data_IF_970453551847
#
_entry.id   IF_970453551847
#
_cell.length_a   1.000
_cell.length_b   1.000
_cell.length_c   1.000
_cell.angle_alpha   90.00
_cell.angle_beta   90.00
_cell.angle_gamma   90.00
#
_symmetry.space_group_name_H-M   'P 1'
#
loop_
_entity.id
_entity.type
_entity.pdbx_description
1 polymer ?
#
# COMPACT_ATOMS: atom_id res chain seq x y z
N UNK A 1 25.13 28.88 7.30
CA UNK A 1 24.75 29.65 5.71
C UNK A 1 25.09 29.60 4.59
N UNK A 2 26.60 29.54 4.17
CA UNK A 2 27.03 29.50 2.80
C UNK A 2 26.79 28.17 2.15
N UNK A 3 26.80 27.25 3.01
CA UNK A 3 26.16 25.99 2.56
C UNK A 3 25.42 25.57 1.99
N UNK A 4 24.23 25.98 2.52
CA UNK A 4 22.92 26.01 2.06
C UNK A 4 22.34 27.18 0.47
N UNK A 5 22.93 28.10 0.41
CA UNK A 5 23.68 28.53 -0.65
C UNK A 5 24.24 28.09 -1.97
N UNK A 6 25.30 27.52 -1.78
CA UNK A 6 26.40 27.41 -2.72
C UNK A 6 26.55 25.99 -3.04
N UNK A 7 25.98 25.05 -2.14
CA UNK A 7 26.14 23.49 -2.76
C UNK A 7 25.16 23.06 -3.23
N UNK A 8 25.45 22.81 -4.38
CA UNK A 8 24.45 21.68 -4.92
C UNK A 8 23.11 20.71 -4.88
N UNK A 9 23.50 20.52 -3.58
CA UNK A 9 22.52 19.84 -3.09
C UNK A 9 21.19 20.68 -2.06
N UNK A 10 21.40 21.52 -2.07
CA UNK A 10 20.47 22.74 -1.32
C UNK A 10 20.15 23.75 -3.05
N UNK A 11 20.30 25.05 -2.69
CA UNK A 11 19.81 25.87 -3.63
C UNK A 11 21.11 25.92 -4.71
N UNK A 12 22.33 25.80 -4.64
CA UNK A 12 23.65 26.15 -5.54
C UNK A 12 23.02 25.26 -6.95
N UNK A 13 22.75 24.74 -7.09
CA UNK A 13 22.44 24.03 -8.66
C UNK A 13 21.15 24.56 -9.48
N UNK A 14 20.30 25.68 -8.47
CA UNK A 14 19.39 26.27 -9.29
C UNK A 14 19.87 27.22 -9.59
N UNK A 15 18.89 27.54 -11.09
CA UNK A 15 18.84 28.49 -12.07
C UNK A 15 17.30 29.23 -12.32
N UNK A 16 17.53 30.41 -12.51
CA UNK A 16 16.49 31.17 -12.97
C UNK A 16 16.83 31.65 -13.95
N UNK A 17 15.92 31.53 -15.31
CA UNK A 17 16.19 32.05 -16.78
C UNK A 17 15.20 33.57 -16.84
N UNK A 18 15.68 34.46 -17.20
CA UNK A 18 14.89 35.87 -17.34
C UNK A 18 14.54 35.94 -18.63
N UNK A 19 13.54 35.96 -19.19
CA UNK A 19 12.66 36.08 -20.58
C UNK A 19 12.23 37.38 -20.86
N UNK A 20 12.57 38.42 -22.10
CA UNK A 20 11.93 39.80 -22.05
C UNK A 20 12.56 40.89 -22.08
N UNK A 21 12.08 41.62 -21.77
CA UNK A 21 13.32 43.23 -21.94
C UNK A 21 14.46 42.85 -20.44
N UNK A 22 15.86 43.09 -21.22
CA UNK A 22 16.90 42.62 -20.35
C UNK A 22 17.48 43.79 -19.72
N UNK A 23 17.33 45.10 -20.82
CA UNK A 23 17.65 46.11 -20.52
C UNK A 23 18.18 46.56 -19.21
N UNK A 24 19.51 46.86 -18.69
CA UNK A 24 19.66 46.53 -17.48
C UNK A 24 19.66 46.07 -16.25
N UNK A 25 19.15 44.84 -16.50
CA UNK A 25 18.93 43.84 -15.39
C UNK A 25 19.67 43.52 -14.18
N UNK A 26 20.69 43.22 -15.04
CA UNK A 26 22.40 43.26 -13.85
C UNK A 26 22.49 44.49 -12.44
N UNK A 27 21.89 45.19 -12.98
CA UNK A 27 21.88 46.73 -12.10
C UNK A 27 20.54 46.63 -11.02
N UNK A 28 19.22 45.76 -11.64
CA UNK A 28 18.16 46.10 -11.13
C UNK A 28 18.50 44.89 -10.02
N UNK A 29 18.84 45.26 -8.98
CA UNK A 29 18.44 44.80 -8.01
C UNK A 29 16.71 44.28 -7.50
N UNK A 30 16.08 45.27 -7.73
CA UNK A 30 14.42 44.77 -7.39
C UNK A 30 14.12 43.74 -8.33
N UNK A 31 14.33 43.48 -9.13
CA UNK A 31 14.22 42.55 -10.09
C UNK A 31 14.76 41.17 -10.02
N UNK A 32 16.00 41.00 -9.48
CA UNK A 32 16.76 40.07 -8.78
C UNK A 32 16.44 39.42 -7.44
N UNK A 33 15.77 40.41 -6.36
CA UNK A 33 15.12 39.92 -5.50
C UNK A 33 13.58 39.10 -5.80
N UNK A 34 12.85 39.89 -6.39
CA UNK A 34 11.62 39.54 -6.71
C UNK A 34 11.57 38.19 -7.43
N UNK A 35 12.67 37.84 -8.15
CA UNK A 35 12.71 36.42 -8.76
C UNK A 35 13.17 35.53 -7.73
N UNK A 36 13.94 35.49 -6.59
CA UNK A 36 14.74 34.96 -5.99
C UNK A 36 13.34 34.86 -4.88
N UNK A 37 12.53 35.47 -4.59
CA UNK A 37 11.07 35.00 -3.93
C UNK A 37 10.22 34.18 -4.60
N UNK A 38 10.60 34.63 -5.78
CA UNK A 38 9.09 33.77 -6.82
C UNK A 38 9.84 32.32 -6.53
N UNK A 39 11.31 32.13 -6.99
CA UNK A 39 11.89 30.49 -6.72
C UNK A 39 12.14 29.85 -5.42
N UNK A 40 12.16 30.74 -4.23
CA UNK A 40 11.84 30.37 -3.07
C UNK A 40 10.06 29.68 -2.80
N UNK A 41 9.50 30.87 -3.02
CA UNK A 41 8.04 30.22 -2.83
C UNK A 41 7.39 29.13 -4.22
N UNK A 42 7.66 29.10 -5.33
CA UNK A 42 8.02 27.78 -5.43
C UNK A 42 8.71 26.62 -5.20
N UNK A 43 9.65 26.88 -4.39
CA UNK A 43 10.62 25.48 -3.44
C UNK A 43 9.35 24.90 -2.16
N UNK A 44 8.82 26.06 -1.80
CA UNK A 44 8.04 26.13 -0.68
C UNK A 44 6.26 25.39 -0.85
N UNK A 45 6.47 25.76 -2.21
CA UNK A 45 5.13 24.69 -2.35
C UNK A 45 5.32 23.70 -2.79
N UNK A 46 6.37 23.22 -3.26
CA UNK A 46 6.65 21.83 -4.10
C UNK A 46 6.69 21.38 -2.56
N UNK A 47 7.92 21.74 -1.56
CA UNK A 47 8.17 21.02 -0.74
C UNK A 47 6.52 20.85 0.31
N UNK A 48 6.27 21.84 0.57
CA UNK A 48 4.67 21.53 1.50
C UNK A 48 3.48 20.98 0.74
N UNK A 49 3.72 20.47 -0.86
CA UNK A 49 3.11 19.73 -1.28
C UNK A 49 4.01 18.35 -1.51
N UNK A 50 4.79 18.30 -0.96
CA UNK A 50 5.74 16.57 -0.35
C UNK A 50 5.98 16.31 1.01
N UNK A 51 5.77 17.04 1.94
CA UNK A 51 5.38 17.10 2.98
C UNK A 51 4.54 16.25 3.69
N UNK A 52 4.98 14.56 3.91
CA UNK A 52 3.71 13.49 4.32
C UNK A 52 3.82 13.82 6.02
N UNK A 53 2.86 13.76 6.83
CA UNK A 53 3.07 13.50 7.92
C UNK A 53 3.33 12.33 8.47
N UNK A 54 3.56 11.19 7.89
CA UNK A 54 4.01 10.34 8.60
C UNK A 54 5.23 9.14 6.91
N UNK A 55 5.96 8.81 7.71
CA UNK A 55 6.80 7.59 6.73
C UNK A 55 6.72 6.47 7.80
N UNK A 56 7.04 5.80 6.12
CA UNK A 56 7.54 4.03 6.80
C UNK A 56 8.20 3.84 7.71
N UNK A 57 8.07 3.25 8.78
CA UNK A 57 9.35 2.32 9.63
C UNK A 57 9.94 1.40 9.15
N UNK A 58 11.12 1.19 9.37
CA UNK A 58 11.48 -0.08 8.53
C UNK A 58 11.57 -0.84 10.20
N UNK A 59 11.24 -0.47 11.35
CA UNK A 59 11.08 -1.68 12.56
C UNK A 59 9.46 -1.32 12.75
N UNK A 60 9.41 -3.31 12.92
CA UNK A 60 8.05 -3.87 13.17
C UNK A 60 7.53 -2.73 14.29
N UNK A 61 6.36 -2.63 14.20
CA UNK A 61 5.04 -2.15 15.26
C UNK A 61 4.25 -2.68 14.88
N UNK A 62 3.61 -4.04 16.03
CA UNK A 62 2.92 -4.49 16.36
C UNK A 62 1.40 -3.91 16.93
N UNK A 63 0.77 -4.42 16.75
CA UNK A 63 -0.87 -3.69 16.74
C UNK A 63 -1.68 -5.34 17.04
N UNK A 64 -3.08 -4.95 18.16
CA UNK A 64 -3.40 -6.52 18.27
C UNK A 64 -4.86 -6.28 16.74
N UNK A 65 -5.11 -7.07 16.48
CA UNK A 65 -6.47 -7.57 15.55
C UNK A 65 -7.37 -7.05 15.97
N UNK A 66 -8.05 -7.06 16.75
CA UNK A 66 -8.73 -6.71 18.15
C UNK A 66 -9.16 -4.93 18.11
N UNK A 67 -8.03 -4.71 18.27
CA UNK A 67 -7.86 -2.81 18.12
C UNK A 67 -7.86 -2.29 16.94
N UNK A 68 -7.40 -2.96 15.71
CA UNK A 68 -7.47 -2.41 14.39
C UNK A 68 -8.69 -2.94 13.65
N UNK A 69 -9.48 -4.24 14.27
CA UNK A 69 -10.50 -4.20 13.52
C UNK A 69 -11.72 -4.09 13.89
N UNK A 70 -12.76 -3.41 13.77
CA UNK A 70 -13.65 -3.68 14.69
C UNK A 70 -15.24 -3.28 14.15
N UNK A 71 -16.09 -3.48 14.29
CA UNK A 71 -17.36 -3.07 13.00
C UNK A 71 -17.68 -1.69 12.67
N UNK A 72 -17.89 -1.97 11.56
CA UNK A 72 -17.67 -0.28 10.94
C UNK A 72 -19.19 -0.51 9.64
N UNK A 73 -19.62 0.34 10.26
CA UNK A 73 -21.22 0.79 9.42
C UNK A 73 -20.63 1.54 8.14
N UNK A 74 -20.92 0.54 6.81
CA UNK A 74 -21.05 1.33 5.50
C UNK A 74 -21.97 1.92 4.77
N UNK A 75 -21.98 3.10 4.44
CA UNK A 75 -23.22 4.07 3.76
C UNK A 75 -22.85 3.73 2.13
N UNK A 76 -24.21 3.51 1.86
CA UNK A 76 -24.11 3.42 0.03
C UNK A 76 -25.07 4.62 -0.27
N UNK A 77 -25.08 5.40 -1.03
CA UNK A 77 -26.19 5.72 -1.69
C UNK A 77 -26.98 4.66 -3.07
N UNK A 78 -27.97 4.73 -3.15
CA UNK A 78 -28.77 3.75 -3.94
C UNK A 78 -28.62 3.32 -4.88
N UNK A 79 -27.51 4.10 -5.77
CA UNK A 79 -27.13 3.94 -7.14
C UNK A 79 -25.80 3.52 -7.27
N UNK A 80 -25.23 3.30 -6.23
CA UNK A 80 -24.32 2.82 -6.03
C UNK A 80 -23.59 1.20 -6.54
N UNK A 81 -22.97 0.81 -7.59
CA UNK A 81 -23.23 -0.38 -7.70
C UNK A 81 -22.45 -1.11 -6.86
N UNK A 82 -21.56 -0.62 -5.81
CA UNK A 82 -20.84 -1.81 -4.50
C UNK A 82 -21.34 -1.98 -3.68
N UNK A 83 -22.69 -1.14 -3.44
CA UNK A 83 -23.70 -1.19 -2.22
C UNK A 83 -25.13 -2.31 -2.94
N UNK A 84 -24.95 -2.72 -4.08
CA UNK A 84 -25.64 -3.64 -4.63
C UNK A 84 -25.76 -5.37 -3.69
N UNK A 85 -26.98 -5.81 -3.47
CA UNK A 85 -26.50 -6.84 -2.85
C UNK A 85 -26.12 -8.38 -3.62
N UNK A 86 -25.79 -9.73 -2.98
CA UNK A 86 -24.83 -10.46 -4.27
C UNK A 86 -24.91 -11.45 -3.48
N UNK A 87 -26.73 -11.92 -3.22
CA UNK A 87 -27.09 -13.24 -2.53
C UNK A 87 -26.36 -14.07 -2.66
N UNK A 88 -25.41 -14.65 -4.16
CA UNK A 88 -24.83 -15.93 -4.45
C UNK A 88 -23.35 -15.83 -3.48
N UNK A 89 -22.61 -14.59 -3.50
CA UNK A 89 -21.94 -14.04 -2.34
C UNK A 89 -21.75 -14.44 -1.34
N UNK A 90 -22.92 -14.20 -0.44
CA UNK A 90 -23.37 -14.08 0.57
C UNK A 90 -23.55 -15.79 0.91
N UNK A 91 -23.95 -16.42 0.32
CA UNK A 91 -24.36 -17.59 0.18
C UNK A 91 -22.83 -18.97 0.39
N UNK A 92 -22.14 -18.75 -0.80
CA UNK A 92 -20.94 -19.14 -1.29
C UNK A 92 -20.18 -19.04 0.15
N UNK A 93 -20.11 -17.54 0.83
CA UNK A 93 -19.02 -17.54 1.71
C UNK A 93 -19.21 -17.14 3.21
N UNK A 94 -20.69 -17.43 3.38
CA UNK A 94 -21.36 -17.15 5.21
C UNK A 94 -20.78 -18.21 5.95
N UNK A 95 -20.54 -19.20 5.19
CA UNK A 95 -19.93 -20.88 6.03
C UNK A 95 -18.59 -20.77 5.61
N UNK A 96 -17.52 -20.37 5.36
CA UNK A 96 -16.69 -20.03 5.60
C UNK A 96 -15.73 -19.70 6.54
N UNK A 97 -15.08 -20.47 6.92
CA UNK A 97 -14.38 -19.98 8.41
C UNK A 97 -12.76 -19.64 8.19
N UNK A 98 -12.56 -19.61 7.06
CA UNK A 98 -11.19 -18.91 6.72
C UNK A 98 -11.61 -17.20 6.65
N UNK A 99 -12.85 -16.88 5.94
CA UNK A 99 -13.22 -15.71 5.52
C UNK A 99 -13.76 -14.98 7.17
N UNK A 100 -13.71 -13.58 7.42
CA UNK A 100 -13.76 -13.16 8.10
C UNK A 100 -15.66 -12.45 8.48
N UNK A 101 -15.57 -12.24 7.23
CA UNK A 101 -16.68 -11.43 6.49
C UNK A 101 -17.77 -12.41 5.72
N UNK A 102 -19.27 -12.37 5.81
CA UNK A 102 -20.42 -13.09 5.28
C UNK A 102 -20.25 -12.73 3.95
N UNK A 103 -20.28 -11.25 3.49
CA UNK A 103 -20.16 -11.00 2.01
C UNK A 103 -19.04 -9.94 1.94
N UNK A 104 -19.24 -9.17 1.00
CA UNK A 104 -18.23 -7.86 0.03
C UNK A 104 -19.03 -7.38 -0.68
N UNK A 105 -19.39 -6.04 -0.25
CA UNK A 105 -19.70 -4.55 -0.73
C UNK A 105 -18.36 -4.15 -1.06
N UNK A 106 -18.15 -4.13 -2.14
CA UNK A 106 -17.16 -3.73 -3.06
C UNK A 106 -16.62 -4.35 -4.66
N UNK A 107 -15.76 -3.87 -5.32
CA UNK A 107 -15.65 -4.13 -7.18
C UNK A 107 -15.60 -5.49 -7.13
N UNK A 108 -15.84 -5.79 -8.56
CA UNK A 108 -15.32 -7.43 -9.08
C UNK A 108 -14.83 -7.79 -9.01
N UNK A 109 -13.47 -6.66 -8.82
CA UNK A 109 -11.74 -7.27 -8.48
C UNK A 109 -11.43 -7.92 -6.98
N UNK A 110 -12.01 -7.36 -6.38
CA UNK A 110 -12.35 -8.35 -4.83
C UNK A 110 -12.79 -9.12 -4.38
N UNK A 111 -14.20 -9.41 -5.27
CA UNK A 111 -14.76 -10.34 -5.04
C UNK A 111 -13.99 -11.64 -6.26
N UNK A 112 -13.58 -11.39 -7.21
CA UNK A 112 -12.57 -12.19 -8.55
C UNK A 112 -11.80 -12.64 -7.31
N UNK A 113 -10.97 -11.93 -6.77
CA UNK A 113 -10.24 -12.38 -5.62
C UNK A 113 -10.38 -13.68 -4.51
N UNK A 114 -11.41 -13.46 -4.07
CA UNK A 114 -11.78 -14.03 -2.57
C UNK A 114 -12.53 -15.55 -3.68
N UNK A 115 -12.94 -15.48 -4.44
CA UNK A 115 -13.35 -16.79 -5.09
C UNK A 115 -11.92 -17.62 -5.80
N UNK A 116 -10.89 -16.64 -6.54
CA UNK A 116 -10.01 -17.40 -6.59
C UNK A 116 -8.94 -17.96 -5.17
N UNK A 117 -9.42 -17.46 -4.05
CA UNK A 117 -8.34 -17.51 -2.94
C UNK A 117 -9.27 -19.38 -2.78
N UNK A 118 -10.50 -19.34 -2.85
CA UNK A 118 -11.62 -20.30 -2.34
C UNK A 118 -11.38 -21.63 -2.70
N UNK A 119 -10.66 -21.62 -4.14
CA UNK A 119 -10.64 -22.22 -5.32
C UNK A 119 -9.30 -23.40 -4.40
N UNK A 120 -8.13 -22.18 -3.93
CA UNK A 120 -7.08 -22.81 -3.35
C UNK A 120 -6.76 -23.31 -1.89
N UNK A 121 -8.08 -22.78 -0.91
CA UNK A 121 -7.93 -22.79 0.52
C UNK A 121 -7.62 -24.44 0.64
N UNK A 122 -8.31 -25.05 0.02
CA UNK A 122 -7.93 -26.81 0.53
C UNK A 122 -6.05 -27.02 -0.16
N UNK A 123 -5.81 -26.64 -0.54
CA UNK A 123 -3.95 -26.94 -1.08
C UNK A 123 -3.45 -25.84 0.06
N UNK A 124 -3.77 -24.87 0.74
CA UNK A 124 -3.37 -24.15 1.77
C UNK A 124 -3.19 -25.25 2.54
N UNK A 125 -4.77 -25.61 2.91
CA UNK A 125 -4.58 -25.97 3.75
C UNK A 125 -3.85 -27.34 4.41
N UNK A 126 -3.05 -27.78 3.35
CA UNK A 126 -2.12 -28.68 3.18
C UNK A 126 -0.98 -28.42 4.42
N UNK A 127 -0.47 -27.14 3.89
CA UNK A 127 0.76 -26.52 4.63
C UNK A 127 0.19 -25.86 5.70
N UNK A 128 -0.72 -24.84 5.89
CA UNK A 128 -1.05 -24.11 7.15
C UNK A 128 -2.50 -24.80 7.70
N UNK A 129 -2.36 -24.54 9.27
CA UNK A 129 -2.90 -24.51 10.62
C UNK A 129 -4.41 -23.50 9.99
N UNK A 130 -4.07 -22.61 10.23
CA UNK A 130 -5.20 -21.48 10.31
C UNK A 130 -4.51 -20.86 9.21
N UNK A 131 -5.67 -20.04 8.33
CA UNK A 131 -6.11 -19.54 7.51
C UNK A 131 -7.13 -18.23 7.53
N UNK A 132 -6.75 -16.88 7.58
CA UNK A 132 -7.73 -15.94 7.93
C UNK A 132 -7.34 -14.93 6.58
N UNK A 133 -8.33 -14.67 5.95
CA UNK A 133 -8.40 -13.84 4.80
C UNK A 133 -8.97 -12.38 5.62
N UNK A 134 -8.96 -10.97 6.09
CA UNK A 134 -8.94 -9.94 6.58
C UNK A 134 -9.34 -9.24 5.43
N UNK A 135 -10.51 -8.50 5.26
CA UNK A 135 -10.90 -7.29 4.49
C UNK A 135 -10.46 -5.94 5.12
N UNK A 136 -9.76 -4.98 4.74
CA UNK A 136 -8.87 -3.64 5.38
C UNK A 136 -10.50 -2.71 5.17
N UNK A 137 -10.95 -2.84 4.10
CA UNK A 137 -11.86 -1.62 4.17
C UNK A 137 -11.19 -0.52 5.07
N UNK A 138 -10.18 0.09 4.40
CA UNK A 138 -9.59 1.06 5.65
C UNK A 138 -9.58 1.20 6.92
N UNK A 139 -9.65 0.02 7.35
CA UNK A 139 -9.28 0.05 9.09
C UNK A 139 -7.96 0.64 9.72
N UNK A 140 -6.57 0.14 8.52
CA UNK A 140 -5.33 0.63 9.16
C UNK A 140 -5.00 1.00 7.54
N UNK A 141 -4.07 1.87 7.41
CA UNK A 141 -3.31 2.58 6.39
C UNK A 141 -1.47 2.01 6.76
N UNK A 142 -0.54 1.90 5.60
CA UNK A 142 0.87 2.28 5.95
C UNK A 142 1.53 2.81 5.27
N UNK A 143 2.59 3.20 5.04
CA UNK A 143 3.09 4.47 4.78
C UNK A 143 5.01 3.89 4.07
N UNK A 144 4.69 4.45 2.44
CA UNK A 144 6.25 3.86 1.93
C UNK A 144 7.03 4.62 2.87
N UNK A 145 8.94 4.02 2.66
CA UNK A 145 9.44 4.12 2.90
C UNK A 145 10.58 5.32 2.30
N UNK A 146 9.84 5.93 1.16
CA UNK A 146 10.51 6.67 0.69
C UNK A 146 10.19 8.87 0.48
N UNK A 147 8.59 8.71 0.65
CA UNK A 147 8.26 9.78 0.81
C UNK A 147 6.61 9.84 1.76
N UNK A 148 6.16 8.92 2.15
CA UNK A 148 5.04 9.03 2.98
C UNK A 148 3.99 8.55 2.95
N UNK A 149 4.03 7.87 1.15
CA UNK A 149 3.05 7.75 0.38
C UNK A 149 1.79 6.60 1.31
N UNK A 150 0.72 7.10 1.40
CA UNK A 150 -0.53 6.47 2.10
C UNK A 150 -1.09 5.32 1.73
N UNK A 151 -0.73 3.67 1.88
CA UNK A 151 -1.15 2.69 1.32
C UNK A 151 -2.10 2.25 2.22
N UNK A 152 -3.37 1.70 1.87
CA UNK A 152 -4.30 1.16 2.40
C UNK A 152 -4.66 0.04 1.61
N UNK A 153 -4.18 -1.55 2.11
CA UNK A 153 -4.19 -2.50 1.01
C UNK A 153 -5.30 -3.20 1.26
N UNK A 154 -6.23 -3.88 0.22
CA UNK A 154 -7.65 -4.33 -0.49
C UNK A 154 -7.97 -5.36 0.97
N UNK A 155 -6.54 -5.99 0.84
CA UNK A 155 -7.26 -7.38 2.18
C UNK A 155 -5.85 -7.76 2.55
N UNK A 156 -5.88 -8.41 3.48
CA UNK A 156 -4.83 -9.21 4.48
C UNK A 156 -5.15 -10.55 4.95
N UNK A 157 -3.89 -11.07 4.05
CA UNK A 157 -3.98 -13.05 4.47
C UNK A 157 -3.19 -13.49 5.56
N UNK A 158 -3.63 -13.94 6.72
CA UNK A 158 -2.89 -14.38 7.06
C UNK A 158 -2.66 -16.20 7.26
N UNK A 159 -1.38 -16.55 7.10
CA UNK A 159 -1.10 -18.03 6.97
C UNK A 159 -0.70 -18.81 8.11
N UNK A 160 -0.91 -19.74 9.45
CA UNK A 160 0.11 -19.94 10.44
C UNK A 160 0.50 -21.55 9.96
N UNK A 161 1.50 -21.86 9.56
CA UNK A 161 2.17 -23.10 9.52
C UNK A 161 1.73 -24.15 10.51
N UNK A 162 1.43 -25.59 10.06
CA UNK A 162 1.52 -26.45 10.68
C UNK A 162 1.79 -26.93 11.93
N UNK A 163 3.46 -27.37 11.35
CA UNK A 163 4.23 -27.66 12.27
C UNK A 163 5.79 -26.78 12.65
N UNK A 164 6.08 -26.93 13.33
CA UNK A 164 7.55 -26.72 13.72
C UNK A 164 8.14 -25.05 14.06
N UNK A 165 7.61 -24.45 13.34
CA UNK A 165 8.25 -22.91 13.99
C UNK A 165 7.65 -21.90 14.29
N UNK A 166 6.23 -22.34 14.58
CA UNK A 166 5.25 -20.85 14.80
C UNK A 166 5.08 -20.25 13.98
N UNK A 167 5.57 -19.94 12.75
CA UNK A 167 5.29 -18.98 11.87
C UNK A 167 3.95 -18.77 11.31
N UNK A 168 3.68 -17.00 11.49
CA UNK A 168 2.85 -16.70 10.93
C UNK A 168 2.84 -15.82 9.06
N UNK A 169 2.92 -15.80 8.61
CA UNK A 169 2.80 -14.87 7.31
C UNK A 169 1.95 -13.96 7.06
N UNK A 170 1.51 -12.84 7.25
CA UNK A 170 1.41 -11.67 6.63
C UNK A 170 0.92 -11.25 5.42
N UNK A 171 0.24 -11.33 4.80
CA UNK A 171 0.41 -10.84 3.48
C UNK A 171 -0.63 -9.51 2.87
N UNK A 172 0.28 -8.51 2.38
CA UNK A 172 -0.39 -7.63 1.95
C UNK A 172 -1.11 -7.77 0.35
N UNK A 173 -2.29 -7.65 0.17
CA UNK A 173 -3.11 -7.96 -1.20
C UNK A 173 -3.80 -7.03 -1.47
N UNK A 174 -3.80 -6.54 -3.28
CA UNK A 174 -4.61 -5.49 -3.50
C UNK A 174 -5.06 -5.79 -5.04
N UNK A 175 -6.26 -6.38 -4.91
CA UNK A 175 -6.67 -6.40 -6.43
C UNK A 175 -6.96 -5.88 -7.42
N UNK A 176 -6.46 -5.87 -8.33
CA UNK A 176 -6.66 -4.79 -9.72
C UNK A 176 -7.50 -5.21 -11.04
N UNK A 177 -8.10 -4.90 -11.73
CA UNK A 177 -8.12 -4.81 -13.05
C UNK A 177 -7.57 -4.32 -14.31
N UNK A 178 -7.35 -5.00 -15.24
CA UNK A 178 -6.22 -4.75 -16.45
C UNK A 178 -5.63 -3.86 -16.89
N UNK A 179 -6.55 -2.49 -16.55
CA UNK A 179 -5.89 -1.01 -16.41
C UNK A 179 -5.14 -0.81 -15.69
N UNK A 180 -4.23 -0.80 -15.45
CA UNK A 180 -3.19 -0.40 -14.29
C UNK A 180 -2.90 1.06 -14.66
N UNK A 181 -3.47 1.95 -13.83
CA UNK A 181 -3.20 3.33 -13.59
C UNK A 181 -1.99 3.70 -13.21
N UNK A 182 -1.25 4.77 -13.70
CA UNK A 182 -0.09 5.14 -13.27
C UNK A 182 0.09 5.54 -11.94
N UNK A 183 -1.15 5.50 -11.13
CA UNK A 183 -1.34 6.32 -9.93
C UNK A 183 -1.48 5.29 -8.97
N UNK A 184 -1.41 3.87 -9.44
CA UNK A 184 -1.50 2.58 -8.89
C UNK A 184 0.06 1.75 -8.49
N UNK A 185 0.91 2.31 -9.93
CA UNK A 185 2.35 1.79 -10.13
C UNK A 185 3.00 1.96 -8.76
N UNK A 186 3.20 2.67 -7.92
CA UNK A 186 3.93 3.37 -6.82
C UNK A 186 3.72 2.12 -5.55
N UNK A 187 2.28 1.46 -5.68
CA UNK A 187 1.79 0.83 -4.39
C UNK A 187 2.47 -0.76 -4.91
N UNK A 188 2.59 -1.00 -5.89
CA UNK A 188 3.27 -2.14 -5.99
C UNK A 188 4.41 -1.90 -6.12
N UNK A 189 5.39 -1.06 -6.75
CA UNK A 189 6.85 -0.79 -6.19
C UNK A 189 6.85 -0.97 -4.79
N UNK A 190 6.20 -0.43 -3.89
CA UNK A 190 5.86 -0.50 -2.39
C UNK A 190 5.50 -1.84 -1.70
N UNK A 191 5.10 -2.22 -2.31
CA UNK A 191 5.02 -4.00 -2.12
C UNK A 191 6.19 -5.14 -2.20
N UNK A 192 6.67 -4.77 -3.36
CA UNK A 192 8.02 -5.09 -3.45
C UNK A 192 9.22 -4.91 -2.52
N UNK A 193 9.18 -3.35 -2.09
CA UNK A 193 9.73 -2.90 -1.26
C UNK A 193 9.55 -3.67 0.28
N UNK A 194 8.22 -3.63 0.42
CA UNK A 194 7.75 -4.53 1.80
C UNK A 194 8.70 -5.66 1.97
N UNK A 195 8.12 -6.81 0.71
CA UNK A 195 9.41 -8.27 0.73
C UNK A 195 9.93 -7.94 0.43
N UNK A 196 11.16 -6.69 -0.04
CA UNK A 196 12.91 -7.03 0.13
C UNK A 196 12.97 -6.89 1.50
N UNK A 197 12.29 -5.61 2.35
CA UNK A 197 12.68 -5.16 3.65
C UNK A 197 12.35 -6.57 4.81
N UNK A 198 10.70 -7.34 4.49
CA UNK A 198 10.72 -7.78 5.91
C UNK A 198 10.69 -9.42 5.15
N UNK A 199 10.54 -9.67 4.06
CA UNK A 199 10.43 -10.80 3.63
C UNK A 199 11.21 -11.82 3.67
N UNK A 200 12.71 -11.46 4.21
CA UNK A 200 13.36 -12.65 4.76
C UNK A 200 13.33 -12.18 6.32
N UNK A 201 13.08 -11.07 7.07
CA UNK A 201 13.13 -10.96 8.10
C UNK A 201 11.87 -11.84 9.20
N UNK A 202 12.49 -12.25 10.30
CA UNK A 202 11.64 -13.22 11.10
C UNK A 202 11.08 -11.94 12.13
N UNK A 203 10.23 -11.70 12.50
CA UNK A 203 9.55 -10.43 13.91
C UNK A 203 9.18 -11.49 14.87
N UNK A 204 9.90 -11.07 15.89
CA UNK A 204 9.03 -12.37 16.99
C UNK A 204 8.51 -11.35 18.12
N UNK A 205 7.25 -11.77 18.29
CA UNK A 205 6.18 -10.95 19.02
C UNK A 205 5.82 -12.24 20.24
N UNK A 206 6.55 -11.81 21.49
CA UNK A 206 6.43 -13.00 22.43
C UNK A 206 6.96 -14.34 22.09
N UNK A 207 6.39 -15.26 21.99
CA UNK A 207 6.09 -16.89 21.49
C UNK A 207 6.15 -16.72 19.85
N UNK A 208 5.04 -15.76 19.48
CA UNK A 208 5.17 -15.96 18.23
C UNK A 208 6.15 -15.23 17.31
N UNK A 209 5.91 -16.24 16.08
CA UNK A 209 6.64 -15.34 14.90
C UNK A 209 6.05 -14.80 13.61
N UNK A 210 6.48 -14.08 13.14
CA UNK A 210 5.98 -13.12 12.14
C UNK A 210 6.27 -12.98 10.75
N UNK A 211 5.90 -13.00 9.82
CA UNK A 211 7.02 -12.75 8.41
C UNK A 211 5.87 -11.79 7.79
N UNK A 212 6.08 -10.44 7.36
CA UNK A 212 6.13 -9.70 6.29
C UNK A 212 5.88 -10.05 4.94
N UNK A 213 5.02 -9.96 4.00
CA UNK A 213 5.38 -9.92 2.32
C UNK A 213 4.00 -8.97 1.82
N UNK A 214 4.97 -8.55 0.79
CA UNK A 214 3.98 -7.88 -0.15
C UNK A 214 3.87 -8.41 -1.35
N UNK A 215 2.98 -9.17 -1.76
CA UNK A 215 2.43 -9.90 -3.04
C UNK A 215 2.16 -9.08 -3.82
N UNK A 216 2.32 -9.50 -5.79
CA UNK A 216 2.06 -7.89 -6.68
C UNK A 216 0.27 -7.96 -6.33
N UNK A 217 0.30 -7.27 -7.62
CA UNK A 217 -1.36 -7.00 -7.53
C UNK A 217 -1.97 -8.14 -7.90
N UNK A 218 -3.31 -8.57 -7.49
CA UNK A 218 -3.96 -9.91 -8.35
C UNK A 218 -4.79 -9.12 -9.21
N UNK A 219 -4.30 -9.63 -10.94
CA UNK A 219 -5.24 -9.33 -12.00
C UNK A 219 -6.23 -10.79 -11.74
N UNK A 220 -7.41 -10.99 -12.61
CA UNK A 220 -8.26 -11.97 -12.83
C UNK A 220 -7.77 -12.35 -14.00
N UNK A 221 -7.25 -11.69 -15.14
CA UNK A 221 -7.08 -12.32 -16.36
C UNK A 221 -5.59 -13.00 -16.54
N UNK A 222 -4.85 -12.67 -15.40
CA UNK A 222 -3.97 -13.78 -14.69
C UNK A 222 -3.44 -14.31 -13.94
N UNK A 223 -4.33 -14.88 -12.70
CA UNK A 223 -4.64 -15.23 -11.92
C UNK A 223 -2.98 -16.38 -11.68
N UNK A 224 -2.64 -16.82 -12.80
CA UNK A 224 -1.37 -18.24 -12.05
C UNK A 224 -0.24 -17.27 -11.86
N UNK A 225 -0.24 -15.94 -12.56
CA UNK A 225 1.35 -15.52 -12.46
C UNK A 225 1.53 -14.94 -11.53
N UNK A 226 0.03 -14.78 -10.78
CA UNK A 226 -0.31 -14.20 -9.24
C UNK A 226 -0.23 -15.32 -7.97
N UNK A 227 -0.72 -16.21 -8.46
CA UNK A 227 -0.33 -17.58 -7.65
C UNK A 227 1.15 -18.22 -7.72
N UNK A 228 2.02 -18.29 -8.89
CA UNK A 228 3.53 -18.32 -8.73
C UNK A 228 3.98 -17.29 -7.82
N UNK A 229 3.59 -16.30 -7.77
CA UNK A 229 4.12 -15.29 -7.03
C UNK A 229 3.97 -15.17 -5.84
N UNK A 230 2.79 -15.94 -5.38
CA UNK A 230 1.85 -15.53 -3.67
C UNK A 230 2.88 -17.36 -3.29
N UNK A 231 3.02 -18.12 -4.24
CA UNK A 231 4.02 -19.87 -3.73
C UNK A 231 5.25 -19.39 -3.64
N UNK A 232 5.57 -18.54 -4.51
CA UNK A 232 7.21 -18.35 -4.50
C UNK A 232 7.35 -17.27 -2.94
N UNK A 233 6.66 -16.54 -3.16
CA UNK A 233 6.63 -15.76 -1.33
C UNK A 233 6.55 -16.42 -0.28
N UNK A 234 5.59 -17.49 -0.39
CA UNK A 234 5.67 -18.29 1.11
C UNK A 234 7.02 -19.65 1.14
N UNK A 235 7.80 -19.42 0.49
CA UNK A 235 8.37 -20.77 0.00
C UNK A 235 10.14 -19.93 0.84
#
# INVERSE_FOLDING_TARGET
>A
MSNFIVSKEYLGGLEITFQGNLYNLEENRAEHLSAMLELLDQIETEIRGQITEYEGSREFMSSRIHEVFYDKTLKFSKDNERGREDPQFEHDFKAKDWFAFNTIYGTSEEKAFVRMLDRHIEKLKERYEHIYLLRNEGHFAIYNFSDGATFQPDFVLFLHEKDGKSLTYQLFIEPKGAHLTDKDRWKEVFLKEIKREFGNRILKLEESKYRLIGVPFYNNEDENIFRENLESALN
#
